data_IF_932405431357
#
_entry.id   IF_932405431357
#
_cell.length_a   1.000
_cell.length_b   1.000
_cell.length_c   1.000
_cell.angle_alpha   90.00
_cell.angle_beta   90.00
_cell.angle_gamma   90.00
#
_symmetry.space_group_name_H-M   'P 1'
#
loop_
_entity.id
_entity.type
_entity.pdbx_description
1 polymer ?
#
# COMPACT_ATOMS: atom_id res chain seq x y z
N UNK A 1 13.80 24.60 -6.96
CA UNK A 1 13.70 22.57 -7.93
C UNK A 1 12.97 22.42 -6.15
N UNK A 2 11.81 21.54 -6.36
CA UNK A 2 11.55 20.80 -5.08
C UNK A 2 11.41 19.27 -5.57
N UNK A 3 12.32 18.76 -4.31
CA UNK A 3 12.42 17.29 -4.74
C UNK A 3 11.58 16.54 -3.69
N UNK A 4 10.53 15.82 -4.03
CA UNK A 4 9.83 15.27 -3.86
C UNK A 4 10.04 13.10 -3.74
N UNK A 5 9.87 12.69 -2.71
CA UNK A 5 8.98 11.34 -2.75
C UNK A 5 7.76 11.35 -2.96
N UNK A 6 7.04 10.40 -3.60
CA UNK A 6 5.05 9.86 -3.87
C UNK A 6 5.54 8.54 -3.95
N UNK A 7 4.20 8.27 -3.09
CA UNK A 7 3.70 6.94 -3.31
C UNK A 7 2.07 6.69 -3.48
N UNK A 8 1.91 6.56 -4.29
CA UNK A 8 0.32 6.43 -4.81
C UNK A 8 0.05 4.83 -4.47
N UNK A 9 -0.59 4.51 -3.78
CA UNK A 9 -1.54 3.02 -3.06
C UNK A 9 -2.74 3.14 -3.95
N UNK A 10 -3.29 1.69 -4.17
CA UNK A 10 -4.51 1.86 -3.68
C UNK A 10 -5.58 2.28 -2.66
N UNK A 11 -5.18 2.37 -1.23
CA UNK A 11 -5.55 3.10 -0.04
C UNK A 11 -5.07 4.88 0.28
N UNK A 12 -3.80 4.81 -0.37
CA UNK A 12 -3.42 6.24 0.45
C UNK A 12 -2.54 6.93 -0.76
N UNK A 13 -2.34 7.85 -0.89
CA UNK A 13 -1.34 8.57 -1.53
C UNK A 13 -0.03 9.65 -0.51
N UNK A 14 0.62 9.85 -0.63
CA UNK A 14 1.88 10.27 0.59
C UNK A 14 2.51 10.66 -0.64
N UNK A 15 3.01 11.88 0.65
CA UNK A 15 4.62 12.65 -0.14
C UNK A 15 5.33 13.46 0.57
N UNK A 16 6.51 13.27 0.60
CA UNK A 16 7.72 13.67 1.43
C UNK A 16 8.39 14.75 0.50
N UNK A 17 8.41 15.69 1.45
CA UNK A 17 9.14 16.64 0.51
C UNK A 17 10.58 16.92 1.41
N UNK A 18 11.66 16.79 0.49
CA UNK A 18 12.95 17.16 1.07
C UNK A 18 12.88 18.18 1.77
N UNK A 19 13.57 18.31 3.08
CA UNK A 19 13.86 19.34 3.82
C UNK A 19 12.25 19.57 4.82
N UNK A 20 11.10 19.05 4.37
CA UNK A 20 9.82 19.32 5.24
C UNK A 20 9.54 17.82 5.45
N UNK A 21 9.61 17.12 4.97
CA UNK A 21 9.44 15.24 5.91
C UNK A 21 8.33 15.42 5.09
N UNK A 22 7.55 14.00 5.76
CA UNK A 22 5.87 13.67 5.16
C UNK A 22 4.55 14.88 5.17
N UNK A 23 4.97 15.63 4.09
CA UNK A 23 3.73 16.53 4.45
C UNK A 23 1.93 15.99 4.05
N UNK A 24 2.25 15.07 3.10
CA UNK A 24 0.54 15.03 2.65
C UNK A 24 0.85 13.17 3.00
N UNK A 25 -0.61 12.76 3.20
CA UNK A 25 -1.04 11.23 2.96
C UNK A 25 -2.51 11.37 3.56
N UNK A 26 -2.84 11.25 2.12
CA UNK A 26 -4.21 11.08 1.96
C UNK A 26 -5.17 10.00 0.77
N UNK A 27 -6.40 10.17 1.36
CA UNK A 27 -7.01 8.64 0.86
C UNK A 27 -6.68 8.60 -0.90
N UNK A 28 -6.27 7.73 -1.39
CA UNK A 28 -6.81 7.70 -3.03
C UNK A 28 -8.00 7.44 -3.45
N UNK A 29 -8.47 8.41 -3.45
CA UNK A 29 -9.83 8.59 -3.92
C UNK A 29 -10.27 10.25 -4.34
N UNK A 30 -10.67 10.30 -5.79
CA UNK A 30 -11.75 11.27 -6.34
C UNK A 30 -13.13 11.45 -6.54
N UNK A 31 -13.99 12.69 -6.03
CA UNK A 31 -15.47 12.46 -6.56
C UNK A 31 -15.24 13.82 -7.22
N UNK A 32 -16.35 13.24 -8.57
CA UNK A 32 -16.73 13.97 -9.43
C UNK A 32 -18.21 14.45 -9.15
N UNK A 33 -18.47 15.66 -10.12
CA UNK A 33 -19.71 15.93 -10.01
C UNK A 33 -21.03 15.27 -10.55
N UNK A 34 -20.37 14.55 -11.44
CA UNK A 34 -21.88 13.75 -12.50
C UNK A 34 -20.36 12.21 -12.67
N UNK A 35 -21.43 11.38 -13.65
CA UNK A 35 -20.55 10.36 -14.08
C UNK A 35 -19.18 10.58 -15.51
N UNK A 36 -19.81 11.39 -15.71
CA UNK A 36 -18.60 11.83 -17.10
C UNK A 36 -17.26 12.37 -16.88
N UNK A 37 -17.21 12.04 -15.35
CA UNK A 37 -15.60 12.52 -14.83
C UNK A 37 -14.96 14.25 -15.14
N UNK A 38 -15.89 14.86 -15.88
CA UNK A 38 -14.96 16.21 -16.26
C UNK A 38 -14.96 16.66 -15.32
N UNK A 39 -15.70 17.35 -13.69
CA UNK A 39 -15.53 18.22 -12.99
C UNK A 39 -15.37 17.56 -11.45
N UNK A 40 -13.51 17.61 -11.14
CA UNK A 40 -13.41 17.17 -9.24
C UNK A 40 -14.29 17.89 -8.88
N UNK A 41 -15.01 17.60 -7.37
CA UNK A 41 -15.37 17.99 -6.66
C UNK A 41 -14.32 18.33 -5.84
N UNK A 42 -14.03 16.94 -5.33
CA UNK A 42 -12.80 16.60 -4.19
C UNK A 42 -12.04 15.66 -4.54
N UNK A 43 -11.08 16.15 -3.71
CA UNK A 43 -9.81 14.61 -3.80
C UNK A 43 -10.11 13.96 -2.24
N UNK A 44 -9.21 12.38 -1.86
CA UNK A 44 -8.61 12.57 -0.65
C UNK A 44 -9.61 12.40 0.64
N UNK A 45 -9.49 13.04 1.48
CA UNK A 45 -10.41 13.16 2.66
C UNK A 45 -11.45 13.79 2.51
N UNK A 46 -11.55 15.13 1.87
CA UNK A 46 -12.59 15.57 1.46
C UNK A 46 -13.57 15.08 0.69
N UNK A 47 -12.94 13.91 -0.38
CA UNK A 47 -13.89 13.05 -1.15
C UNK A 47 -14.16 12.12 -0.43
N UNK A 48 -14.07 11.43 0.43
CA UNK A 48 -14.12 10.44 1.56
C UNK A 48 -15.48 11.06 2.50
N UNK A 49 -15.45 11.93 3.12
CA UNK A 49 -16.48 12.67 3.96
C UNK A 49 -17.76 13.17 2.84
N UNK A 50 -17.64 12.68 1.87
CA UNK A 50 -18.67 13.27 0.38
C UNK A 50 -19.21 11.81 0.51
N UNK A 51 -19.09 10.65 0.75
CA UNK A 51 -19.87 9.60 0.52
C UNK A 51 -20.74 9.21 1.62
N UNK A 52 -21.91 8.60 0.69
CA UNK A 52 -23.50 8.63 1.42
C UNK A 52 -23.40 9.81 1.45
N UNK A 53 -23.39 11.01 1.32
CA UNK A 53 -23.92 12.32 1.72
C UNK A 53 -24.59 13.39 0.18
N UNK A 54 -24.38 12.84 -0.46
CA UNK A 54 -24.55 13.10 -2.28
C UNK A 54 -24.87 11.92 -3.55
N UNK A 55 -26.31 12.15 -3.81
CA UNK A 55 -26.72 10.98 -4.58
C UNK A 55 -26.06 10.96 -6.44
N UNK A 56 -25.61 12.36 -6.32
CA UNK A 56 -24.60 12.92 -7.14
C UNK A 56 -23.47 13.24 -7.76
N UNK A 57 -22.40 11.96 -6.89
CA UNK A 57 -21.30 12.52 -6.96
C UNK A 57 -20.85 10.62 -7.46
N UNK A 58 -20.34 11.16 -8.06
CA UNK A 58 -19.36 9.75 -8.91
C UNK A 58 -17.99 9.22 -7.90
N UNK A 59 -17.63 8.42 -7.27
CA UNK A 59 -16.62 8.16 -6.70
C UNK A 59 -15.31 6.72 -7.29
N UNK A 60 -14.03 7.98 -7.68
CA UNK A 60 -13.18 7.14 -8.35
C UNK A 60 -11.70 6.99 -7.72
N UNK A 61 -11.66 5.39 -7.41
CA UNK A 61 -10.11 5.24 -7.10
C UNK A 61 -9.45 4.58 -8.33
N UNK A 62 -8.38 5.75 -8.39
CA UNK A 62 -7.49 5.40 -9.52
C UNK A 62 -6.43 4.74 -9.41
N UNK A 63 -6.40 3.72 -8.64
CA UNK A 63 -5.24 2.63 -8.21
C UNK A 63 -5.22 1.74 -7.48
N UNK A 64 -5.70 0.73 -8.24
CA UNK A 64 -6.66 -0.54 -7.90
C UNK A 64 -5.03 -1.92 -7.95
N UNK A 65 -5.34 -2.62 -6.58
CA UNK A 65 -4.46 -3.74 -6.88
C UNK A 65 -2.58 -3.19 -6.98
N UNK A 66 -2.30 -2.34 -6.56
CA UNK A 66 -0.66 -1.63 -6.83
C UNK A 66 -0.94 -0.83 -8.18
N UNK A 67 -1.82 -1.06 -9.00
CA UNK A 67 -1.35 -0.38 -10.65
C UNK A 67 -2.14 0.48 -10.98
N UNK A 68 -2.27 1.48 -11.72
CA UNK A 68 -2.56 2.99 -12.03
C UNK A 68 -3.45 2.20 -13.50
N UNK A 69 -5.22 2.42 -12.84
CA UNK A 69 -6.25 1.80 -13.44
C UNK A 69 -6.95 2.93 -14.06
N UNK A 70 -6.76 4.26 -14.08
CA UNK A 70 -7.33 5.28 -14.10
C UNK A 70 -6.17 6.61 -14.50
N UNK A 71 -5.74 6.73 -15.22
CA UNK A 71 -4.61 7.47 -15.86
C UNK A 71 -4.60 8.61 -15.54
N UNK A 72 -5.62 9.31 -15.76
CA UNK A 72 -6.55 10.60 -16.44
C UNK A 72 -6.86 10.89 -14.64
N UNK A 73 -7.80 9.96 -14.29
CA UNK A 73 -8.30 10.61 -12.78
C UNK A 73 -6.95 10.75 -11.89
N UNK A 74 -6.01 9.90 -12.05
CA UNK A 74 -4.48 9.99 -11.08
C UNK A 74 -3.51 10.62 -11.24
N UNK A 75 -3.70 11.18 -12.51
CA UNK A 75 -2.73 12.40 -12.72
C UNK A 75 -3.68 13.43 -12.27
N UNK A 76 -4.51 14.17 -12.57
CA UNK A 76 -5.72 14.97 -12.15
C UNK A 76 -5.53 14.84 -10.49
N UNK A 77 -5.38 13.89 -9.63
CA UNK A 77 -5.58 13.93 -8.07
C UNK A 77 -3.89 13.70 -8.00
N UNK A 78 -3.46 13.69 -8.17
CA UNK A 78 -1.73 13.94 -7.86
C UNK A 78 -1.79 15.39 -8.14
N UNK A 79 -1.85 15.76 -9.03
CA UNK A 79 -1.79 17.84 -9.16
C UNK A 79 -2.74 18.40 -8.75
N UNK A 80 -3.73 17.65 -7.74
CA UNK A 80 -4.59 19.01 -6.97
C UNK A 80 -3.70 18.50 -5.11
N UNK A 81 -2.51 17.14 -5.47
CA UNK A 81 -2.23 17.15 -4.14
C UNK A 81 -1.01 17.88 -4.34
N UNK A 82 -0.26 18.31 -5.54
CA UNK A 82 0.91 19.15 -5.38
C UNK A 82 0.77 20.58 -5.55
N UNK A 83 -0.91 20.76 -5.95
CA UNK A 83 -0.93 22.41 -5.49
C UNK A 83 -1.24 22.56 -4.44
N UNK A 84 -1.84 21.94 -3.42
CA UNK A 84 -1.98 21.98 -2.25
C UNK A 84 -0.26 22.10 -1.64
N UNK A 85 0.97 21.23 -1.71
CA UNK A 85 1.74 21.35 -0.65
C UNK A 85 2.04 22.44 -1.61
N UNK A 86 2.65 23.37 -2.54
CA UNK A 86 3.18 24.35 -3.48
C UNK A 86 2.08 25.92 -3.07
N UNK A 87 0.65 25.69 -2.63
CA UNK A 87 0.12 26.89 -2.37
C UNK A 87 0.58 27.87 -1.60
N UNK A 88 1.58 27.73 -0.71
CA UNK A 88 2.79 28.88 -0.24
C UNK A 88 3.71 29.52 -1.33
N UNK A 89 4.17 28.57 -2.03
CA UNK A 89 5.01 29.51 -3.02
C UNK A 89 4.63 30.29 -4.19
N UNK A 90 5.28 31.57 -3.62
CA UNK A 90 4.88 32.61 -5.03
C UNK A 90 5.09 32.22 -6.43
N UNK A 91 5.81 31.41 -6.59
CA UNK A 91 6.13 30.94 -8.20
C UNK A 91 6.08 29.30 -7.89
N UNK A 92 5.47 28.83 -8.89
CA UNK A 92 5.10 27.55 -9.16
C UNK A 92 7.05 26.55 -9.22
N UNK A 93 7.24 26.04 -8.06
CA UNK A 93 8.80 25.52 -8.16
C UNK A 93 8.45 24.26 -9.12
N UNK A 94 9.70 23.92 -10.28
CA UNK A 94 9.96 23.23 -10.51
C UNK A 94 10.15 21.93 -9.73
N UNK A 95 9.63 20.44 -10.16
CA UNK A 95 9.17 19.46 -9.25
C UNK A 95 9.98 18.37 -9.49
N UNK A 96 11.00 17.94 -8.90
CA UNK A 96 11.40 16.27 -9.04
C UNK A 96 11.21 15.42 -8.32
N UNK A 97 10.47 14.31 -8.93
CA UNK A 97 10.04 13.01 -7.85
C UNK A 97 10.68 11.87 -7.98
N UNK A 98 10.86 11.37 -6.81
CA UNK A 98 11.00 9.99 -6.97
C UNK A 98 9.27 9.21 -6.63
N UNK A 99 9.20 8.34 -7.98
CA UNK A 99 7.78 7.74 -7.15
C UNK A 99 7.84 6.22 -7.30
N UNK A 100 7.32 5.81 -6.12
CA UNK A 100 7.03 4.33 -5.93
C UNK A 100 6.16 3.42 -6.34
N UNK A 101 7.16 2.54 -7.14
CA UNK A 101 6.15 1.29 -8.02
C UNK A 101 6.39 0.13 -7.47
N UNK A 102 5.18 -0.50 -7.82
CA UNK A 102 5.07 -2.26 -7.77
C UNK A 102 6.05 -2.50 -8.11
N UNK A 103 7.20 -3.88 -8.36
CA UNK A 103 7.82 -4.98 -8.68
C UNK A 103 6.83 -5.53 -9.91
N UNK A 104 7.38 -5.72 -11.23
CA UNK A 104 7.08 -6.68 -12.12
C UNK A 104 6.14 -6.17 -13.01
N UNK A 105 6.20 -4.71 -12.73
CA UNK A 105 5.73 -3.76 -14.30
C UNK A 105 6.40 -3.90 -15.15
N UNK A 106 5.10 -3.99 -16.06
CA UNK A 106 5.60 -4.11 -17.63
C UNK A 106 6.17 -3.03 -18.33
N UNK A 107 7.07 -2.68 -19.49
CA UNK A 107 7.47 -1.70 -19.87
C UNK A 107 6.57 -0.56 -20.09
N UNK A 108 5.09 -1.12 -20.87
CA UNK A 108 4.05 -0.02 -20.87
C UNK A 108 3.41 0.29 -19.28
N UNK A 109 3.47 -0.45 -18.53
CA UNK A 109 2.91 0.03 -17.33
C UNK A 109 4.12 1.12 -16.71
N UNK A 110 5.50 1.02 -16.68
CA UNK A 110 5.78 1.99 -16.53
C UNK A 110 5.89 3.09 -16.82
N UNK A 111 6.05 3.13 -18.47
CA UNK A 111 5.44 4.14 -19.27
C UNK A 111 4.16 4.93 -18.87
N UNK A 112 3.30 4.31 -18.06
CA UNK A 112 2.50 4.78 -17.45
C UNK A 112 2.28 5.99 -16.34
N UNK A 113 3.12 5.34 -15.73
CA UNK A 113 3.57 5.88 -14.20
C UNK A 113 3.80 7.00 -15.07
N UNK A 114 5.26 7.01 -15.40
CA UNK A 114 5.93 8.36 -16.44
C UNK A 114 4.75 9.48 -16.77
N UNK A 115 4.14 9.03 -17.44
CA UNK A 115 2.91 9.87 -18.24
C UNK A 115 2.13 10.43 -17.00
N UNK A 116 1.42 9.26 -16.38
CA UNK A 116 0.99 10.20 -15.00
C UNK A 116 1.62 11.38 -14.26
N UNK A 117 2.67 10.99 -13.90
CA UNK A 117 3.37 11.87 -12.83
C UNK A 117 3.63 13.07 -13.73
N UNK A 118 4.13 13.46 -15.16
CA UNK A 118 4.71 14.43 -16.07
C UNK A 118 3.29 14.62 -16.38
N UNK A 119 2.25 14.41 -16.25
CA UNK A 119 0.93 15.27 -16.35
C UNK A 119 0.52 15.77 -15.18
N UNK A 120 0.92 15.52 -14.29
CA UNK A 120 0.77 16.02 -12.99
C UNK A 120 1.17 17.11 -12.64
N UNK A 121 2.59 17.75 -13.44
CA UNK A 121 3.12 18.31 -13.28
C UNK A 121 4.81 18.52 -12.48
N UNK A 122 5.24 16.95 -12.46
CA UNK A 122 6.57 16.62 -12.32
C UNK A 122 7.50 17.00 -13.51
N UNK A 123 8.08 17.59 -13.08
CA UNK A 123 9.22 17.76 -14.60
C UNK A 123 10.58 16.64 -14.33
N UNK A 124 10.47 16.16 -13.47
CA UNK A 124 12.23 14.79 -13.62
C UNK A 124 11.11 13.66 -12.77
N UNK A 125 11.19 12.58 -13.20
CA UNK A 125 10.13 11.34 -12.60
C UNK A 125 11.60 10.21 -12.87
N UNK A 126 11.55 9.62 -11.49
CA UNK A 126 12.55 8.38 -11.18
C UNK A 126 12.00 7.32 -10.40
N UNK A 127 11.75 6.42 -11.11
CA UNK A 127 10.75 4.95 -10.35
C UNK A 127 11.59 4.33 -9.74
N UNK A 128 11.25 3.89 -8.50
CA UNK A 128 11.80 3.15 -7.88
C UNK A 128 11.22 2.23 -7.44
N UNK A 129 11.53 0.64 -7.14
CA UNK A 129 10.34 -0.18 -6.86
C UNK A 129 10.31 -0.10 -4.90
N UNK A 130 9.13 -0.43 -5.28
CA UNK A 130 8.83 -0.34 -3.65
C UNK A 130 8.87 -1.00 -2.35
N UNK A 131 9.65 -2.04 -3.00
CA UNK A 131 10.24 -3.48 -2.08
C UNK A 131 12.02 -2.56 -1.66
N UNK A 132 12.55 -1.59 -2.48
CA UNK A 132 13.80 -0.93 -2.36
C UNK A 132 13.62 -0.10 -1.54
N UNK A 133 12.44 0.80 -1.32
CA UNK A 133 12.40 1.76 -0.85
C UNK A 133 11.98 1.42 0.77
N UNK A 134 10.94 0.09 0.97
CA UNK A 134 10.98 -0.61 2.16
C UNK A 134 12.12 -0.57 2.62
N UNK A 135 13.71 -1.16 2.25
CA UNK A 135 14.68 -1.85 2.58
C UNK A 135 15.46 -0.44 2.79
N UNK A 136 15.10 0.67 2.25
CA UNK A 136 16.28 2.06 2.39
C UNK A 136 15.34 2.57 4.04
N UNK A 137 13.96 2.43 4.06
CA UNK A 137 13.00 3.53 5.01
C UNK A 137 13.67 2.66 6.42
N UNK A 138 13.49 0.92 6.12
CA UNK A 138 13.48 0.15 7.35
C UNK A 138 15.12 0.49 7.86
N UNK A 139 16.17 1.34 7.46
CA UNK A 139 17.81 1.14 7.72
C UNK A 139 18.24 -0.43 7.24
N UNK A 140 17.69 -1.26 6.22
CA UNK A 140 18.42 -2.20 6.17
C UNK A 140 19.52 -2.28 5.38
N UNK A 141 20.70 -2.93 5.80
CA UNK A 141 21.91 -3.01 4.90
C UNK A 141 21.48 -3.20 3.43
N UNK A 142 21.57 -2.38 2.27
CA UNK A 142 21.37 -2.98 0.86
C UNK A 142 22.34 -3.46 0.27
N UNK A 143 23.86 -3.05 1.34
CA UNK A 143 25.13 -3.59 0.70
C UNK A 143 25.30 -4.94 1.24
N UNK A 144 24.64 -5.82 2.21
CA UNK A 144 24.69 -6.76 2.52
C UNK A 144 24.12 -7.74 1.71
N UNK A 145 24.19 -9.30 1.90
CA UNK A 145 23.95 -10.48 1.73
C UNK A 145 22.38 -10.88 1.87
N UNK A 146 21.81 -11.90 1.53
CA UNK A 146 20.19 -11.90 1.24
C UNK A 146 19.48 -11.29 2.31
N UNK A 147 18.26 -10.84 2.09
CA UNK A 147 17.14 -10.73 3.01
C UNK A 147 15.79 -10.65 2.31
N UNK A 148 14.69 -10.93 2.65
CA UNK A 148 13.40 -10.47 2.39
C UNK A 148 12.70 -9.13 2.81
N UNK A 149 12.17 -8.94 1.61
CA UNK A 149 11.48 -7.69 1.81
C UNK A 149 9.75 -8.37 1.64
N UNK A 150 9.03 -7.77 2.70
CA UNK A 150 7.83 -8.32 2.79
C UNK A 150 6.74 -6.85 2.71
N UNK A 151 6.37 -6.88 1.92
CA UNK A 151 5.25 -5.50 2.00
C UNK A 151 4.02 -5.62 1.77
N UNK A 152 2.76 -5.59 2.50
CA UNK A 152 1.72 -5.78 2.64
C UNK A 152 0.62 -4.69 2.94
N UNK A 153 0.12 -4.27 2.00
CA UNK A 153 -0.30 -2.81 1.45
C UNK A 153 -2.09 -3.40 1.44
N UNK A 154 -2.89 -2.08 0.90
CA UNK A 154 -4.12 -2.37 0.88
C UNK A 154 -4.69 -2.59 0.08
N UNK A 155 -4.37 -2.59 -1.25
CA UNK A 155 -4.39 -3.20 -2.70
C UNK A 155 -4.01 -4.63 -2.89
N UNK A 156 -2.56 -4.68 -2.72
CA UNK A 156 -1.89 -5.43 -2.87
C UNK A 156 -0.33 -6.01 -1.74
N UNK A 157 -0.40 -6.75 -1.78
CA UNK A 157 1.38 -7.63 -1.50
C UNK A 157 2.26 -7.84 -2.51
N UNK A 158 3.75 -7.23 -1.69
CA UNK A 158 4.98 -8.10 -2.67
C UNK A 158 6.07 -8.40 -1.61
N UNK A 159 6.57 -9.47 -2.27
CA UNK A 159 7.49 -9.92 -1.47
C UNK A 159 8.94 -10.08 -2.94
N UNK A 160 10.14 -9.68 -1.80
CA UNK A 160 11.33 -10.13 -2.77
C UNK A 160 12.46 -10.27 -1.77
N UNK A 161 13.98 -11.07 -2.65
CA UNK A 161 14.70 -11.50 -2.12
C UNK A 161 15.89 -10.02 -2.51
N UNK A 162 16.75 -9.41 -1.65
CA UNK A 162 17.30 -8.00 -1.49
C UNK A 162 18.63 -8.89 -1.77
N UNK A 163 19.56 -8.43 -2.43
CA UNK A 163 21.01 -8.78 -2.28
C UNK A 163 22.15 -7.44 -2.92
N UNK A 164 23.26 -7.15 -2.26
CA UNK A 164 23.64 -5.98 -2.69
C UNK A 164 22.90 -5.13 -3.41
N UNK A 165 21.64 -4.41 -2.87
CA UNK A 165 21.26 -3.53 -3.71
C UNK A 165 20.19 -3.71 -4.99
N UNK A 166 20.20 -5.15 -5.18
CA UNK A 166 19.48 -5.71 -6.32
C UNK A 166 18.28 -6.39 -5.72
N UNK A 167 17.22 -6.26 -6.52
CA UNK A 167 15.94 -7.69 -6.45
C UNK A 167 16.61 -8.79 -7.11
N UNK A 168 16.60 -9.89 -6.42
CA UNK A 168 16.68 -11.33 -6.92
C UNK A 168 15.87 -12.12 -7.51
N UNK A 169 15.28 -11.62 -6.73
CA UNK A 169 13.42 -12.87 -6.79
C UNK A 169 12.77 -11.79 -6.16
N UNK A 170 11.63 -11.90 -6.78
CA UNK A 170 10.36 -10.91 -6.30
C UNK A 170 9.17 -11.55 -7.26
N UNK A 171 7.63 -11.26 -6.17
CA UNK A 171 6.63 -11.51 -6.95
C UNK A 171 5.53 -10.53 -5.94
N UNK A 172 4.48 -10.05 -6.95
CA UNK A 172 3.39 -9.74 -6.51
C UNK A 172 2.01 -10.18 -6.68
N UNK A 173 1.25 -10.13 -5.16
CA UNK A 173 0.01 -10.71 -5.21
C UNK A 173 -1.01 -9.67 -5.53
N UNK A 174 -2.08 -9.79 -5.36
CA UNK A 174 -3.68 -8.86 -6.11
C UNK A 174 -4.11 -9.42 -3.96
N UNK A 175 -3.19 -9.54 -3.21
CA UNK A 175 -4.07 -9.84 -1.93
C UNK A 175 -3.78 -8.87 -1.20
N UNK A 176 -4.91 -7.67 -0.52
CA UNK A 176 -4.25 -6.68 0.57
C UNK A 176 -5.74 -6.56 1.47
N UNK A 177 -5.39 -5.41 1.94
CA UNK A 177 -6.56 -5.14 3.43
C UNK A 177 -8.54 -5.30 2.11
N UNK A 178 -7.95 -4.49 0.83
CA UNK A 178 -9.04 -4.20 0.17
C UNK A 178 -9.94 -5.85 0.14
N UNK A 179 -8.96 -6.46 -0.16
CA UNK A 179 -9.42 -8.13 -0.42
C UNK A 179 -9.56 -8.84 1.21
N UNK A 180 -9.35 -8.22 2.13
CA UNK A 180 -9.84 -8.70 3.35
C UNK A 180 -11.45 -8.18 3.27
N UNK A 181 -11.69 -6.95 3.29
CA UNK A 181 -12.95 -5.95 3.34
C UNK A 181 -13.97 -6.44 2.21
N UNK A 182 -13.33 -7.38 1.59
CA UNK A 182 -14.28 -8.23 0.32
C UNK A 182 -14.75 -9.33 1.45
N UNK A 183 -13.81 -10.25 1.74
CA UNK A 183 -14.08 -11.10 2.19
C UNK A 183 -15.25 -11.50 3.78
N UNK A 184 -14.56 -10.12 4.36
CA UNK A 184 -15.32 -9.68 5.51
C UNK A 184 -17.09 -9.32 5.30
N UNK A 185 -16.81 -8.58 3.88
CA UNK A 185 -18.48 -8.07 3.73
C UNK A 185 -19.28 -9.44 3.23
N UNK A 186 -18.43 -10.23 3.04
CA UNK A 186 -19.12 -11.48 2.30
C UNK A 186 -19.35 -12.76 2.88
N UNK A 187 -18.52 -12.88 4.31
CA UNK A 187 -18.82 -13.30 5.68
C UNK A 187 -20.10 -12.86 6.57
N UNK A 188 -19.91 -11.81 6.52
CA UNK A 188 -21.50 -10.82 7.26
C UNK A 188 -22.41 -11.12 6.27
N UNK A 189 -22.34 -11.14 4.97
CA UNK A 189 -23.36 -11.23 4.31
C UNK A 189 -24.02 -12.75 4.34
N UNK A 190 -23.15 -13.52 4.14
CA UNK A 190 -23.69 -14.89 4.41
C UNK A 190 -23.68 -15.79 5.57
N UNK A 191 -23.31 -15.47 6.72
CA UNK A 191 -23.97 -15.37 8.30
C UNK A 191 -25.08 -15.22 8.98
N UNK A 192 -25.01 -13.75 8.89
CA UNK A 192 -25.98 -13.08 9.19
C UNK A 192 -26.95 -12.22 8.32
N UNK A 193 -26.86 -12.41 7.11
CA UNK A 193 -28.25 -11.97 6.14
C UNK A 193 -28.10 -10.39 6.13
N UNK A 194 -26.82 -9.97 6.34
CA UNK A 194 -26.44 -8.29 6.48
C UNK A 194 -25.76 -7.86 5.43
N UNK A 195 -26.11 -6.74 4.41
CA UNK A 195 -25.77 -6.54 3.74
C UNK A 195 -24.72 -5.54 4.11
N UNK A 196 -23.38 -5.15 3.80
CA UNK A 196 -22.38 -3.90 4.31
C UNK A 196 -22.29 -3.46 3.19
N UNK A 197 -21.63 -2.22 3.46
CA UNK A 197 -20.43 -1.27 2.61
C UNK A 197 -19.14 -2.25 2.65
N UNK A 198 -17.92 -1.68 2.28
CA UNK A 198 -16.95 -2.00 1.56
C UNK A 198 -15.87 -1.17 2.87
N UNK A 199 -16.65 0.24 3.00
CA UNK A 199 -16.23 1.15 3.81
C UNK A 199 -16.84 0.51 5.38
N UNK A 200 -17.95 -0.05 5.39
CA UNK A 200 -18.40 -0.36 7.27
C UNK A 200 -17.69 -1.80 6.97
N UNK A 201 -17.17 -2.41 6.55
CA UNK A 201 -16.53 -4.10 6.59
C UNK A 201 -15.24 -3.26 6.94
N UNK A 202 -14.47 -2.17 6.42
CA UNK A 202 -12.85 -1.98 6.68
C UNK A 202 -13.11 -1.64 7.86
N UNK A 203 -13.60 -0.80 8.20
CA UNK A 203 -14.25 0.42 9.50
C UNK A 203 -14.25 -1.01 10.89
N UNK A 204 -15.08 -1.78 10.70
CA UNK A 204 -15.53 -3.23 11.35
C UNK A 204 -13.85 -3.86 11.74
N UNK A 205 -13.02 -4.00 10.43
CA UNK A 205 -12.01 -5.07 10.38
C UNK A 205 -11.24 -4.74 11.28
N UNK A 206 -10.79 -2.79 10.92
CA UNK A 206 -9.78 -1.90 11.19
C UNK A 206 -9.95 -1.84 12.74
N UNK A 207 -11.02 -2.31 13.57
CA UNK A 207 -11.43 -1.76 15.18
C UNK A 207 -10.56 -3.89 15.66
N UNK A 208 -11.07 -4.66 14.87
CA UNK A 208 -10.62 -5.93 15.24
C UNK A 208 -9.90 -6.87 14.71
N UNK A 209 -9.16 -6.69 13.68
CA UNK A 209 -8.55 -7.79 12.65
C UNK A 209 -7.41 -7.93 14.00
N UNK A 210 -7.11 -9.30 14.27
CA UNK A 210 -6.09 -9.96 15.10
C UNK A 210 -5.81 -11.02 14.37
N UNK A 211 -4.50 -12.02 14.39
CA UNK A 211 -4.36 -12.92 14.03
C UNK A 211 -4.15 -13.62 15.41
N UNK A 212 -4.32 -13.81 16.90
CA UNK A 212 -4.25 -14.29 18.32
C UNK A 212 -5.53 -14.63 18.11
N UNK A 213 -5.41 -16.24 17.93
CA UNK A 213 -6.45 -17.15 18.93
C UNK A 213 -7.60 -16.57 19.97
N UNK A 214 -6.59 -15.72 20.89
CA UNK A 214 -6.88 -15.53 22.07
C UNK A 214 -7.77 -14.17 22.42
N UNK A 215 -8.06 -12.98 20.88
CA UNK A 215 -8.72 -11.69 20.82
C UNK A 215 -9.78 -11.89 21.51
N UNK A 216 -11.00 -11.61 22.44
CA UNK A 216 -11.93 -11.42 22.20
C UNK A 216 -12.62 -9.77 21.75
N UNK A 217 -11.96 -9.06 21.42
CA UNK A 217 -12.32 -7.94 20.45
C UNK A 217 -13.91 -7.72 19.82
N UNK A 218 -14.46 -7.41 19.83
CA UNK A 218 -15.53 -6.78 19.25
C UNK A 218 -15.68 -5.83 18.15
N UNK A 219 -16.72 -5.37 17.33
CA UNK A 219 -17.05 -4.13 16.45
C UNK A 219 -18.68 -4.29 16.57
N UNK A 220 -19.23 -3.56 16.85
CA UNK A 220 -20.97 -3.49 16.18
C UNK A 220 -20.50 -2.86 14.75
N UNK A 221 -21.65 -3.83 13.82
CA UNK A 221 -21.81 -3.48 12.36
C UNK A 221 -22.86 -3.22 11.72
N UNK A 222 -23.64 -1.79 11.49
CA UNK A 222 -24.28 -1.75 11.47
C UNK A 222 -24.74 -2.11 9.04
N UNK A 223 -25.48 -2.96 8.94
CA UNK A 223 -26.40 -2.34 7.60
C UNK A 223 -27.64 -2.95 7.35
N UNK A 224 -27.58 -3.14 5.99
CA UNK A 224 -29.49 -3.77 5.72
C UNK A 224 -29.37 -5.14 5.59
N UNK A 225 -30.40 -5.85 6.36
CA UNK A 225 -30.85 -6.99 6.86
C UNK A 225 -31.87 -6.94 5.29
N UNK A 226 -31.26 -8.65 4.74
CA UNK A 226 -31.65 -8.40 3.32
C UNK A 226 -33.36 -9.37 3.11
N UNK A 227 -33.04 -10.22 4.37
CA UNK A 227 -34.74 -10.62 4.24
C UNK A 227 -35.71 -9.69 4.89
N UNK A 228 -35.59 -9.20 6.34
CA UNK A 228 -36.40 -8.24 6.21
C UNK A 228 -36.54 -7.11 5.75
N UNK A 229 -35.62 -6.81 5.09
CA UNK A 229 -35.72 -5.47 4.39
C UNK A 229 -35.59 -4.18 5.54
N UNK A 230 -34.83 -3.95 6.30
CA UNK A 230 -34.64 -3.52 7.16
C UNK A 230 -33.40 -3.24 7.71
N UNK A 231 -32.76 -2.00 8.60
CA UNK A 231 -31.51 -1.69 9.20
C UNK A 231 -31.51 -2.67 10.43
N UNK A 232 -29.75 -3.24 10.45
CA UNK A 232 -29.85 -4.41 11.23
C UNK A 232 -28.50 -3.99 11.81
N UNK A 233 -27.97 -4.41 13.01
CA UNK A 233 -26.85 -4.25 13.38
C UNK A 233 -26.23 -5.41 13.93
N UNK A 234 -25.36 -6.28 13.75
CA UNK A 234 -25.02 -7.20 14.10
C UNK A 234 -23.46 -6.98 15.26
N UNK A 235 -23.17 -8.23 16.05
CA UNK A 235 -21.67 -8.02 16.53
C UNK A 235 -20.50 -9.23 15.61
N UNK A 236 -19.52 -8.11 14.91
CA UNK A 236 -18.55 -8.83 14.36
C UNK A 236 -17.50 -9.52 15.93
N UNK A 237 -16.52 -10.13 15.33
CA UNK A 237 -15.77 -10.48 16.17
C UNK A 237 -14.44 -10.91 16.03
N UNK A 238 -13.52 -10.96 16.73
CA UNK A 238 -11.88 -10.81 15.85
C UNK A 238 -11.28 -12.34 15.80
N UNK A 239 -12.29 -13.37 16.45
CA UNK A 239 -12.24 -14.54 16.05
C UNK A 239 -13.24 -15.03 14.52
N UNK A 240 -14.38 -14.06 14.10
CA UNK A 240 -14.73 -14.25 12.92
C UNK A 240 -13.83 -13.36 11.65
N UNK A 241 -12.97 -12.83 12.48
CA UNK A 241 -12.33 -12.26 10.96
C UNK A 241 -10.86 -12.79 11.14
N UNK A 242 -10.25 -13.45 12.39
CA UNK A 242 -9.05 -14.16 12.27
C UNK A 242 -9.30 -15.64 11.09
N UNK A 243 -10.30 -15.93 11.22
CA UNK A 243 -11.30 -17.19 10.62
C UNK A 243 -11.03 -16.61 8.52
N UNK A 244 -11.65 -15.85 8.50
CA UNK A 244 -11.77 -14.71 7.17
C UNK A 244 -10.02 -14.73 6.45
N UNK A 245 -9.09 -14.14 7.31
CA UNK A 245 -8.20 -13.35 6.75
C UNK A 245 -7.04 -14.34 6.95
N UNK A 246 -7.13 -14.78 7.96
CA UNK A 246 -5.81 -16.03 7.75
C UNK A 246 -5.63 -17.01 7.31
N UNK A 247 -6.60 -17.41 6.28
CA UNK A 247 -6.45 -18.26 4.83
C UNK A 247 -5.22 -17.46 3.67
N UNK A 248 -5.35 -15.89 3.61
CA UNK A 248 -4.64 -14.67 3.04
C UNK A 248 -3.13 -14.71 3.47
N UNK A 249 -2.99 -14.60 4.44
CA UNK A 249 -1.81 -15.09 5.28
C UNK A 249 -1.01 -15.80 4.79
N UNK A 250 -1.76 -17.12 4.70
CA UNK A 250 -0.81 -18.02 4.51
C UNK A 250 -1.00 -18.42 3.41
N UNK A 251 -1.53 -17.92 2.37
CA UNK A 251 -1.16 -17.55 0.82
C UNK A 251 -0.10 -16.81 0.56
N UNK A 252 0.01 -15.74 1.26
CA UNK A 252 1.31 -14.67 1.58
C UNK A 252 2.61 -15.44 2.26
N UNK A 253 2.59 -16.37 3.23
CA UNK A 253 4.01 -17.18 4.08
C UNK A 253 3.81 -18.46 2.15
N UNK A 254 3.27 -18.57 1.51
CA UNK A 254 3.68 -19.65 0.55
C UNK A 254 4.38 -18.79 -0.56
N UNK A 255 3.93 -17.77 -0.89
CA UNK A 255 4.80 -16.40 -1.76
C UNK A 255 6.10 -16.51 -1.05
N UNK A 256 6.11 -15.86 -0.02
CA UNK A 256 7.39 -16.15 0.43
C UNK A 256 8.55 -17.26 0.32
N UNK A 257 7.96 -18.44 0.56
CA UNK A 257 8.29 -19.58 0.57
C UNK A 257 8.73 -19.79 -0.71
N UNK A 258 8.06 -19.83 -1.85
CA UNK A 258 8.50 -20.11 -3.26
C UNK A 258 9.69 -19.31 -3.44
N UNK A 259 9.89 -17.62 -3.10
CA UNK A 259 10.97 -16.72 -3.24
C UNK A 259 12.19 -17.46 -2.66
N UNK A 260 12.41 -17.71 -1.50
CA UNK A 260 13.43 -18.36 -0.81
C UNK A 260 14.03 -19.68 -1.53
N UNK A 261 12.95 -20.29 -2.17
CA UNK A 261 12.97 -21.84 -2.73
C UNK A 261 14.08 -21.23 -3.99
N UNK A 262 13.16 -20.84 -4.70
CA UNK A 262 13.79 -19.85 -6.31
C UNK A 262 14.99 -19.15 -6.32
N UNK A 263 15.55 -18.58 -5.11
CA UNK A 263 16.87 -18.42 -5.05
C UNK A 263 18.07 -18.92 -4.79
N UNK A 264 19.19 -18.26 -5.62
CA UNK A 264 20.65 -18.94 -5.19
C UNK A 264 20.75 -19.88 -4.39
N UNK A 265 21.55 -20.25 -4.06
CA UNK A 265 21.63 -21.47 -1.75
C UNK A 265 22.07 -20.30 -1.31
N UNK A 266 23.66 -19.55 -2.03
CA UNK A 266 23.97 -18.34 -1.02
C UNK A 266 23.39 -17.47 -0.46
N UNK A 267 21.96 -16.84 -1.29
CA UNK A 267 21.08 -15.90 -0.97
C UNK A 267 20.37 -16.75 -0.05
N UNK A 268 19.74 -17.94 -0.27
CA UNK A 268 18.83 -18.44 0.35
C UNK A 268 19.90 -18.80 1.92
N UNK A 269 20.87 -18.82 2.21
CA UNK A 269 21.57 -18.91 3.16
C UNK A 269 21.49 -17.73 4.31
N UNK A 270 21.99 -16.28 3.20
CA UNK A 270 22.08 -15.89 3.98
C UNK A 270 20.54 -14.68 4.94
N UNK A 271 19.21 -15.84 4.02
CA UNK A 271 17.91 -15.06 4.39
C UNK A 271 17.83 -15.41 5.27
N UNK A 272 18.51 -16.86 5.73
CA UNK A 272 18.50 -17.22 7.30
C UNK A 272 18.68 -17.38 8.47
N UNK A 273 19.87 -16.10 8.48
CA UNK A 273 20.47 -15.17 9.25
C UNK A 273 19.93 -14.07 9.41
N UNK A 274 19.43 -13.30 7.91
CA UNK A 274 19.33 -11.72 7.84
C UNK A 274 17.53 -11.83 8.19
N UNK A 275 16.89 -12.90 7.97
CA UNK A 275 15.66 -12.91 8.05
C UNK A 275 14.44 -12.04 7.15
N UNK A 276 13.41 -11.51 7.16
CA UNK A 276 12.21 -10.97 6.51
C UNK A 276 12.30 -9.69 7.35
N UNK A 277 12.17 -8.73 6.84
CA UNK A 277 10.92 -7.45 7.01
C UNK A 277 9.75 -7.04 6.87
N UNK A 278 9.09 -6.62 7.43
CA UNK A 278 7.54 -6.86 7.07
C UNK A 278 7.50 -4.91 7.10
N UNK A 279 6.81 -4.37 5.55
CA UNK A 279 6.17 -3.16 5.78
C UNK A 279 4.77 -3.28 5.14
N UNK A 280 4.53 -1.97 4.89
CA UNK A 280 2.85 -1.97 4.64
C UNK A 280 2.00 -1.50 5.67
N UNK A 281 0.47 -1.25 5.46
CA UNK A 281 -0.18 -1.32 6.32
C UNK A 281 -0.88 -1.83 7.68
N UNK A 282 -1.18 -3.71 6.69
CA UNK A 282 -0.95 -5.15 7.61
C UNK A 282 -0.17 -5.18 7.92
N UNK A 283 1.01 -4.70 8.05
CA UNK A 283 2.52 -5.32 8.88
C UNK A 283 2.53 -4.88 10.53
N UNK A 284 1.00 -4.08 10.13
CA UNK A 284 0.79 -3.81 12.14
C UNK A 284 -0.47 -4.69 12.53
N UNK A 285 -0.64 -5.90 11.73
CA UNK A 285 -1.84 -6.94 12.30
C UNK A 285 -1.09 -7.46 13.34
N UNK A 286 -2.08 -7.56 14.87
CA UNK A 286 -1.49 -7.92 15.93
C UNK A 286 -1.38 -9.68 15.52
N UNK A 287 -0.50 -10.53 15.87
CA UNK A 287 0.10 -11.75 15.59
C UNK A 287 1.27 -12.15 14.40
N UNK A 288 1.13 -11.61 13.42
CA UNK A 288 1.26 -11.32 12.18
C UNK A 288 2.90 -11.79 11.98
N UNK A 289 3.62 -11.03 13.29
CA UNK A 289 5.35 -11.65 13.17
C UNK A 289 5.50 -13.31 13.57
N UNK A 290 4.11 -13.36 14.61
CA UNK A 290 4.41 -14.67 14.98
C UNK A 290 3.58 -16.01 14.18
N UNK A 291 3.17 -15.57 13.50
CA UNK A 291 2.37 -16.64 12.13
C UNK A 291 3.55 -16.55 11.13
N UNK A 292 4.31 -15.43 11.12
CA UNK A 292 4.97 -15.52 9.76
C UNK A 292 6.46 -15.93 10.41
N UNK A 293 6.81 -16.17 11.63
CA UNK A 293 7.59 -16.90 12.31
C UNK A 293 7.49 -18.22 12.34
N UNK A 294 6.40 -19.04 12.81
CA UNK A 294 5.73 -20.33 12.86
C UNK A 294 5.80 -20.82 11.12
N UNK A 295 5.22 -20.10 10.69
CA UNK A 295 4.97 -20.91 8.89
C UNK A 295 6.51 -21.12 8.06
N UNK A 296 7.62 -19.78 8.41
CA UNK A 296 8.82 -19.64 7.42
C UNK A 296 9.61 -20.05 8.04
N UNK A 297 10.26 -20.19 9.55
CA UNK A 297 11.04 -20.32 10.19
C UNK A 297 12.15 -18.96 10.36
N UNK A 298 11.93 -17.94 10.05
CA UNK A 298 13.14 -16.81 9.89
C UNK A 298 12.24 -15.98 10.82
N UNK A 299 13.81 -15.01 11.19
CA UNK A 299 13.86 -13.66 11.82
C UNK A 299 12.96 -12.63 11.15
N UNK A 300 11.45 -11.95 12.15
CA UNK A 300 10.33 -11.50 11.68
C UNK A 300 11.47 -10.16 12.01
N UNK A 301 11.57 -8.87 11.37
CA UNK A 301 11.27 -7.04 12.06
C UNK A 301 10.20 -6.97 11.44
N UNK A 302 9.40 -6.47 12.35
CA UNK A 302 8.37 -5.30 12.15
C UNK A 302 8.70 -3.59 12.93
N UNK A 303 7.61 -2.94 12.06
CA UNK A 303 8.23 -1.78 12.38
C UNK A 303 6.48 -0.98 13.55
N UNK A 304 6.94 0.02 14.11
CA UNK A 304 5.76 0.35 14.50
C UNK A 304 4.63 1.11 13.90
N UNK A 305 5.06 1.59 12.76
CA UNK A 305 4.32 2.23 11.78
C UNK A 305 5.00 1.79 10.48
N UNK A 306 4.42 0.68 10.02
CA UNK A 306 4.80 0.18 8.88
C UNK A 306 4.56 0.68 7.56
N UNK A 307 3.00 1.32 7.87
CA UNK A 307 2.62 1.67 6.28
C UNK A 307 3.93 3.19 5.92
N UNK A 308 4.60 3.60 6.88
CA UNK A 308 5.09 4.91 6.26
C UNK A 308 6.39 4.56 6.20
N UNK A 309 7.08 3.40 6.01
CA UNK A 309 8.50 2.83 5.98
C UNK A 309 8.69 3.55 4.38
N UNK A 310 8.72 2.52 3.28
CA UNK A 310 8.04 3.07 1.92
C UNK A 310 8.69 4.33 2.02
N UNK A 311 7.76 5.36 2.63
CA UNK A 311 7.48 6.70 2.00
C UNK A 311 8.77 7.43 2.40
N UNK A 312 9.16 7.25 3.96
CA UNK A 312 10.09 7.76 4.72
C UNK A 312 11.25 7.13 3.55
N UNK A 313 11.47 6.13 2.96
CA UNK A 313 12.53 5.57 1.96
C UNK A 313 12.98 6.03 1.15
N UNK A 314 11.71 6.61 0.29
CA UNK A 314 11.80 7.90 -0.86
C UNK A 314 12.88 8.90 -0.27
N UNK A 315 12.22 9.48 1.21
CA UNK A 315 12.89 10.71 1.82
C UNK A 315 13.99 10.59 2.04
N UNK A 316 14.60 9.46 2.45
CA UNK A 316 16.19 9.07 3.12
C UNK A 316 16.89 9.04 1.37
N UNK A 317 16.78 8.35 0.24
CA UNK A 317 16.73 8.82 -0.99
C UNK A 317 16.76 9.70 -1.75
N UNK A 318 16.42 10.72 -1.58
CA UNK A 318 16.23 11.83 -2.02
C UNK A 318 17.43 12.84 -1.96
N UNK A 319 18.05 12.56 -0.66
CA UNK A 319 18.91 13.18 -0.08
C UNK A 319 20.39 12.40 -0.27
N UNK A 320 20.88 11.01 -0.61
CA UNK A 320 21.60 10.47 -0.93
C UNK A 320 21.59 9.90 -2.57
N UNK A 321 22.51 10.82 -2.73
CA UNK A 321 23.10 11.04 -4.22
C UNK A 321 23.79 9.88 -4.68
N UNK A 322 24.60 9.28 -3.85
CA UNK A 322 25.81 8.44 -3.89
C UNK A 322 24.71 6.90 -3.79
N UNK A 323 23.58 6.60 -2.91
CA UNK A 323 22.60 5.79 -3.31
C UNK A 323 22.06 5.92 -4.53
N UNK A 324 21.15 7.10 -4.95
CA UNK A 324 20.88 7.18 -6.41
C UNK A 324 21.51 6.18 -7.68
N UNK A 325 23.11 7.20 -7.74
CA UNK A 325 24.21 6.71 -7.98
C UNK A 325 24.27 5.01 -8.28
N UNK A 326 24.34 4.44 -7.29
CA UNK A 326 24.48 2.79 -7.04
C UNK A 326 23.55 2.25 -7.70
N UNK A 327 21.94 2.41 -7.15
CA UNK A 327 20.60 1.88 -7.45
C UNK A 327 20.69 1.81 -9.30
N UNK A 328 21.07 3.02 -9.75
CA UNK A 328 21.21 3.47 -11.16
C UNK A 328 22.38 2.68 -12.03
N UNK A 329 23.28 2.25 -11.37
CA UNK A 329 24.67 1.44 -11.76
C UNK A 329 24.13 0.05 -12.05
N UNK A 330 23.28 0.12 -10.55
CA UNK A 330 23.00 -1.59 -10.84
C UNK A 330 21.53 -2.14 -11.87
N UNK A 331 21.36 -1.10 -12.30
CA UNK A 331 20.00 -1.24 -13.36
C UNK A 331 18.60 -0.90 -12.68
N UNK A 332 18.82 -1.02 -10.99
CA UNK A 332 17.42 -1.18 -10.07
C UNK A 332 16.57 0.31 -10.80
N UNK A 333 17.32 1.64 -10.84
CA UNK A 333 16.12 2.88 -11.21
C UNK A 333 16.70 3.07 -12.56
#
# INVERSE_FOLDING_TARGET
>A
MLNIAIKTGSTYTSIFVSGYGLVLREPTVVAFENANLKRIRAVGTDALQLVGKSLNLTFVNPVREGVINEPDVCARMVREYLNRITEDFVFRPKISAIVAIPIGLSVEEREMYEYVFAEAGISSVTLVPEVILSAIGADMPLTTAGMIALNIGGGHTEAASLSHGTIVKGCGVSIGGETFDQAIADYILGKYNVRVSLETARMAREQVESLQENDISSAVVSGMDIIQNAPSSINLYALDVLEVIKPYFLHICDVVKTIIKTCPAAIAEDVLDNGLFVTGGLGRVPGLNKLLYDELGLPVKTFDRPEYVQILGGGKLLNNKALIKALTDNGVI
#
